data_IF_510459148019
#
_entry.id   IF_510459148019
#
_cell.length_a   1.000
_cell.length_b   1.000
_cell.length_c   1.000
_cell.angle_alpha   90.00
_cell.angle_beta   90.00
_cell.angle_gamma   90.00
#
_symmetry.space_group_name_H-M   'P 1'
#
loop_
_entity.id
_entity.type
_entity.pdbx_description
1 polymer ?
#
# COMPACT_ATOMS: atom_id res chain seq x y z
N UNK A 1 89.46 -28.60 -19.31
CA UNK A 1 89.00 -27.93 -21.20
C UNK A 1 89.28 -29.14 -21.95
N UNK A 2 88.19 -28.54 -22.87
CA UNK A 2 87.48 -29.75 -23.91
C UNK A 2 85.78 -29.79 -23.96
N UNK A 3 85.19 -29.04 -24.15
CA UNK A 3 84.06 -29.14 -25.37
C UNK A 3 83.06 -30.10 -25.82
N UNK A 4 81.93 -29.90 -25.64
CA UNK A 4 80.66 -30.51 -26.46
C UNK A 4 80.70 -31.61 -27.64
N UNK A 5 79.11 -31.86 -27.51
CA UNK A 5 78.14 -31.13 -28.08
C UNK A 5 76.97 -31.52 -28.10
N UNK A 6 75.74 -30.66 -28.14
CA UNK A 6 74.14 -30.66 -28.41
C UNK A 6 73.97 -32.00 -29.66
N UNK A 7 72.81 -32.09 -29.63
CA UNK A 7 71.72 -32.12 -30.91
C UNK A 7 70.26 -32.31 -30.21
N UNK A 8 69.26 -31.23 -30.69
CA UNK A 8 68.62 -31.18 -31.22
C UNK A 8 67.35 -31.53 -31.74
N UNK A 9 65.86 -30.89 -31.80
CA UNK A 9 64.83 -31.60 -32.70
C UNK A 9 63.87 -32.61 -31.79
N UNK A 10 62.84 -31.98 -31.74
CA UNK A 10 61.35 -32.29 -32.21
C UNK A 10 59.90 -32.25 -31.36
N UNK A 11 59.06 -31.54 -32.02
CA UNK A 11 57.53 -31.32 -31.82
C UNK A 11 56.94 -33.16 -31.54
N UNK A 12 56.03 -33.43 -30.32
CA UNK A 12 55.08 -33.27 -31.14
C UNK A 12 53.91 -33.77 -29.68
N UNK A 13 52.54 -33.51 -29.47
CA UNK A 13 51.31 -33.58 -28.57
C UNK A 13 50.89 -34.81 -28.37
N UNK A 14 50.70 -34.71 -27.13
CA UNK A 14 49.91 -36.05 -26.43
C UNK A 14 49.71 -35.14 -25.10
N UNK A 15 48.46 -34.72 -25.15
CA UNK A 15 46.90 -35.65 -24.85
C UNK A 15 46.47 -35.63 -23.50
N UNK A 16 45.35 -35.23 -22.90
CA UNK A 16 44.28 -35.84 -21.90
C UNK A 16 45.28 -35.56 -20.31
N UNK A 17 44.42 -34.97 -19.57
CA UNK A 17 43.54 -35.03 -18.19
C UNK A 17 42.58 -34.59 -18.28
N UNK A 18 41.56 -35.57 -17.42
CA UNK A 18 40.29 -34.94 -17.41
C UNK A 18 39.84 -33.98 -16.83
N UNK A 19 38.83 -33.29 -16.62
CA UNK A 19 38.46 -32.44 -15.59
C UNK A 19 37.23 -33.03 -14.60
N UNK A 20 37.71 -33.45 -13.73
CA UNK A 20 36.68 -34.22 -12.59
C UNK A 20 35.16 -33.20 -12.22
N UNK A 21 34.58 -33.66 -12.16
CA UNK A 21 32.75 -32.64 -11.64
C UNK A 21 33.04 -33.00 -10.66
N UNK A 22 32.85 -31.25 -10.26
CA UNK A 22 32.79 -31.33 -8.29
C UNK A 22 31.02 -31.00 -8.33
N UNK A 23 30.42 -31.82 -8.06
CA UNK A 23 28.99 -31.45 -7.60
C UNK A 23 29.11 -31.12 -5.99
N UNK A 24 29.00 -30.02 -5.46
CA UNK A 24 28.61 -29.94 -4.20
C UNK A 24 27.30 -29.21 -4.11
N UNK A 25 26.15 -29.78 -3.31
CA UNK A 25 24.86 -28.57 -2.99
C UNK A 25 25.23 -27.41 -2.32
N UNK A 26 25.63 -26.49 -2.41
CA UNK A 26 25.52 -25.37 -1.34
C UNK A 26 24.03 -24.95 -0.78
N UNK A 27 23.86 -25.94 0.26
CA UNK A 27 22.99 -25.12 1.54
C UNK A 27 22.06 -23.89 0.60
N UNK A 28 20.83 -24.39 0.45
CA UNK A 28 19.87 -23.29 0.68
C UNK A 28 19.79 -22.21 1.71
N UNK A 29 20.26 -21.06 0.62
CA UNK A 29 19.61 -19.94 1.44
C UNK A 29 18.32 -19.96 2.31
N UNK A 30 18.28 -20.88 3.21
CA UNK A 30 16.87 -20.21 3.83
C UNK A 30 16.76 -18.67 3.65
N UNK A 31 16.11 -17.92 2.88
CA UNK A 31 15.74 -16.76 2.94
C UNK A 31 14.50 -16.91 4.07
N UNK A 32 14.56 -16.73 4.86
CA UNK A 32 13.77 -16.12 6.21
C UNK A 32 12.82 -15.77 5.24
N UNK A 33 11.61 -15.85 5.26
CA UNK A 33 10.66 -15.70 4.91
C UNK A 33 10.23 -15.05 6.36
N UNK A 34 10.26 -13.61 6.34
CA UNK A 34 9.14 -12.75 7.11
C UNK A 34 7.79 -13.10 6.53
N UNK A 35 7.10 -13.89 7.23
CA UNK A 35 6.21 -14.07 7.33
C UNK A 35 5.19 -13.79 8.71
N UNK A 36 5.63 -12.53 8.61
CA UNK A 36 4.62 -11.70 9.80
C UNK A 36 3.64 -10.94 8.73
N UNK A 37 2.95 -11.28 9.12
CA UNK A 37 1.57 -10.64 8.52
C UNK A 37 0.81 -9.26 9.62
N UNK A 38 1.74 -9.79 10.69
CA UNK A 38 1.44 -8.45 11.98
C UNK A 38 2.22 -7.07 11.96
N UNK A 39 3.42 -7.70 10.69
CA UNK A 39 4.40 -5.96 10.69
C UNK A 39 3.67 -5.67 9.13
N UNK A 40 2.70 -5.99 8.50
CA UNK A 40 2.19 -4.97 7.51
C UNK A 40 0.79 -4.44 8.25
N UNK A 41 0.49 -4.49 9.24
CA UNK A 41 -0.72 -3.92 9.71
C UNK A 41 -0.10 -2.73 11.05
N UNK A 42 1.46 -2.83 10.76
CA UNK A 42 1.80 -1.45 11.77
C UNK A 42 3.00 -0.86 10.70
N UNK A 43 2.37 -0.04 10.38
CA UNK A 43 3.26 1.47 9.54
C UNK A 43 3.16 2.72 9.68
N UNK A 44 3.75 3.14 11.12
CA UNK A 44 4.47 4.53 11.45
C UNK A 44 3.21 4.68 12.68
N UNK A 45 3.62 3.82 13.39
CA UNK A 45 2.63 3.67 15.22
C UNK A 45 1.39 4.03 15.61
N UNK A 46 0.23 3.74 13.96
CA UNK A 46 -0.84 3.88 14.05
C UNK A 46 -1.58 2.52 13.17
N UNK A 47 -2.24 1.86 14.01
CA UNK A 47 -2.73 0.44 13.62
C UNK A 47 -4.30 0.82 12.59
N UNK A 48 -3.91 0.21 11.38
CA UNK A 48 -4.67 0.59 10.14
C UNK A 48 -5.76 -0.85 10.19
N UNK A 49 -6.99 -0.39 10.78
CA UNK A 49 -7.89 -1.21 10.61
C UNK A 49 -8.76 -1.42 9.03
N UNK A 50 -9.22 -2.16 8.49
CA UNK A 50 -10.05 -2.25 7.40
C UNK A 50 -11.38 -2.31 7.69
N UNK A 51 -12.36 -2.02 7.08
CA UNK A 51 -14.36 -2.24 7.77
C UNK A 51 -14.55 -2.58 6.11
N UNK A 52 -15.29 -3.34 6.54
CA UNK A 52 -16.22 -3.34 4.88
C UNK A 52 -17.71 -3.71 5.11
N UNK A 53 -18.11 -2.97 4.77
CA UNK A 53 -19.72 -2.31 5.07
C UNK A 53 -20.44 -1.89 3.57
N UNK A 54 -21.74 -1.89 3.68
CA UNK A 54 -22.92 -1.80 2.34
C UNK A 54 -22.48 -0.02 2.83
N UNK A 55 -22.62 0.84 1.84
CA UNK A 55 -23.40 2.53 1.82
C UNK A 55 -24.40 2.73 2.74
N UNK A 56 -25.43 1.54 2.28
CA UNK A 56 -26.81 2.07 3.38
C UNK A 56 -26.71 1.77 4.05
N UNK A 57 -26.18 0.82 5.16
CA UNK A 57 -25.93 0.29 6.64
C UNK A 57 -25.20 1.54 7.48
N UNK A 58 -23.76 2.40 6.49
CA UNK A 58 -23.52 3.55 6.94
C UNK A 58 -23.95 4.67 6.75
N UNK A 59 -25.20 5.06 5.92
CA UNK A 59 -25.40 5.98 5.08
C UNK A 59 -25.35 7.70 6.12
N UNK A 60 -26.01 7.09 7.75
CA UNK A 60 -26.18 8.29 8.33
C UNK A 60 -24.79 8.88 8.96
N UNK A 61 -23.67 7.90 8.52
CA UNK A 61 -22.93 8.90 9.36
C UNK A 61 -22.04 9.00 7.97
N UNK A 62 -22.12 8.60 6.92
CA UNK A 62 -21.50 9.19 6.17
C UNK A 62 -22.15 10.61 5.50
N UNK A 63 -22.92 10.62 5.53
CA UNK A 63 -24.13 11.78 5.15
C UNK A 63 -23.43 12.85 6.05
N UNK A 64 -23.53 12.37 7.67
CA UNK A 64 -23.05 13.42 8.19
C UNK A 64 -21.21 13.58 8.40
N UNK A 65 -20.19 12.96 8.09
CA UNK A 65 -19.40 12.91 7.64
C UNK A 65 -18.72 13.95 6.27
N UNK A 66 -19.80 13.90 5.31
CA UNK A 66 -20.09 14.64 4.26
C UNK A 66 -20.58 16.39 4.57
N UNK A 67 -21.49 16.21 5.13
CA UNK A 67 -21.57 17.92 5.61
C UNK A 67 -20.78 18.28 6.78
N UNK A 68 -19.72 17.46 7.26
CA UNK A 68 -18.67 17.90 7.88
C UNK A 68 -17.45 18.06 7.43
N UNK A 69 -17.36 17.66 6.12
CA UNK A 69 -16.50 18.07 5.17
C UNK A 69 -15.13 19.26 5.44
N UNK A 70 -15.88 20.38 5.43
CA UNK A 70 -15.32 21.47 5.33
C UNK A 70 -14.29 21.72 6.89
N UNK A 71 -15.12 20.88 7.81
CA UNK A 71 -14.65 21.21 9.52
C UNK A 71 -13.48 20.32 9.56
N UNK A 72 -13.75 18.99 8.75
CA UNK A 72 -12.31 18.27 8.91
C UNK A 72 -11.47 18.14 8.00
N UNK A 73 -11.47 19.25 6.95
CA UNK A 73 -10.37 19.55 6.49
C UNK A 73 -9.10 19.86 7.45
N UNK A 74 -9.79 21.12 7.97
CA UNK A 74 -9.02 21.71 8.63
C UNK A 74 -8.07 20.33 9.78
N UNK A 75 -8.50 19.11 10.14
CA UNK A 75 -8.10 18.55 11.09
C UNK A 75 -7.31 17.64 10.52
N UNK A 76 -7.94 17.15 8.88
CA UNK A 76 -7.10 16.12 8.14
C UNK A 76 -5.46 16.99 8.05
N UNK A 77 -5.48 18.60 7.86
CA UNK A 77 -4.21 19.24 7.41
C UNK A 77 -3.16 19.28 8.91
N UNK A 78 -3.95 18.94 10.37
CA UNK A 78 -3.24 19.55 11.30
C UNK A 78 -3.00 18.00 11.60
N UNK A 79 -3.24 16.71 11.68
CA UNK A 79 -3.53 15.55 11.82
C UNK A 79 -1.77 15.07 11.82
N UNK A 80 -1.12 15.12 13.42
CA UNK A 80 0.30 14.74 13.23
C UNK A 80 0.62 13.08 14.13
N UNK A 81 -0.64 12.95 14.36
CA UNK A 81 -0.10 11.79 15.27
C UNK A 81 -1.66 10.80 15.03
N UNK A 82 -1.94 9.31 14.71
CA UNK A 82 -3.20 8.87 14.54
C UNK A 82 -2.67 7.57 15.78
N UNK A 83 -3.77 7.07 16.10
CA UNK A 83 -3.20 5.63 17.21
C UNK A 83 -4.27 4.54 16.12
N UNK A 84 -5.58 4.87 15.48
CA UNK A 84 -5.87 4.10 14.68
C UNK A 84 -6.65 4.73 13.21
N UNK A 85 -6.55 4.11 12.03
CA UNK A 85 -7.08 4.55 10.62
C UNK A 85 -8.33 3.38 10.94
N UNK A 86 -9.48 3.63 10.37
CA UNK A 86 -10.69 2.95 10.13
C UNK A 86 -10.87 3.13 8.39
N UNK A 87 -10.78 2.02 7.00
CA UNK A 87 -11.33 2.37 5.94
C UNK A 87 -12.20 2.04 5.88
N UNK A 88 -13.27 2.65 5.40
CA UNK A 88 -15.03 2.25 5.31
C UNK A 88 -15.13 1.75 4.22
N UNK A 89 -15.28 0.34 2.83
CA UNK A 89 -15.21 0.70 1.89
C UNK A 89 -16.78 0.48 1.12
N UNK A 90 -17.18 1.76 0.39
CA UNK A 90 -18.71 1.77 -0.04
C UNK A 90 -18.50 1.01 -1.33
N UNK A 91 -18.86 -0.20 -1.01
CA UNK A 91 -18.70 -1.21 -2.00
C UNK A 91 -20.12 -0.39 -3.33
N UNK A 92 -20.92 -0.23 -2.50
CA UNK A 92 -22.11 0.02 -3.38
C UNK A 92 -22.14 1.48 -4.11
N UNK A 93 -21.16 2.64 -3.75
CA UNK A 93 -20.72 3.34 -3.90
C UNK A 93 -19.95 3.58 -5.22
N UNK A 94 -19.12 2.37 -5.45
CA UNK A 94 -17.76 2.31 -6.29
C UNK A 94 -18.49 2.33 -8.03
N UNK A 95 -17.35 3.09 -8.80
CA UNK A 95 -17.87 3.31 -9.77
C UNK A 95 -18.12 2.30 -10.62
N UNK A 96 -17.58 1.08 -10.50
CA UNK A 96 -18.09 -0.58 -10.67
C UNK A 96 -19.02 -1.05 -10.70
N UNK A 97 -20.08 -0.15 -10.06
CA UNK A 97 -21.43 -0.91 -8.98
C UNK A 97 -22.71 -0.10 -9.45
N UNK A 98 -22.21 1.16 -10.10
CA UNK A 98 -22.99 1.98 -10.27
C UNK A 98 -23.30 3.34 -9.99
N UNK A 99 -22.46 3.71 -9.10
CA UNK A 99 -21.96 4.96 -8.28
C UNK A 99 -23.01 5.13 -6.86
N UNK A 100 -21.95 6.53 -6.09
CA UNK A 100 -23.23 6.33 -4.95
C UNK A 100 -24.67 6.15 -4.44
N UNK A 101 -25.57 5.73 -3.83
CA UNK A 101 -26.89 6.23 -3.73
C UNK A 101 -27.62 7.60 -3.68
N UNK A 102 -28.20 7.42 -4.26
CA UNK A 102 -29.11 9.12 -4.88
C UNK A 102 -28.54 10.56 -3.50
N UNK A 103 -29.32 10.08 -2.40
CA UNK A 103 -29.02 10.31 -1.24
C UNK A 103 -27.92 10.90 -0.62
N UNK A 104 -26.40 10.19 -0.81
CA UNK A 104 -25.74 10.16 -0.87
C UNK A 104 -24.67 10.92 -2.25
N UNK A 105 -24.89 10.71 -3.39
CA UNK A 105 -24.74 11.36 -4.48
C UNK A 105 -24.58 13.10 -4.73
N UNK A 106 -26.21 13.09 -4.13
CA UNK A 106 -26.58 14.78 -4.05
C UNK A 106 -25.70 15.11 -2.91
N UNK A 107 -25.53 14.79 -1.30
CA UNK A 107 -24.53 15.53 -1.10
C UNK A 107 -23.55 15.74 -1.33
N UNK A 108 -22.73 14.84 -2.09
CA UNK A 108 -21.40 14.57 -2.47
C UNK A 108 -21.37 15.70 -3.78
N UNK A 109 -22.44 15.97 -4.20
CA UNK A 109 -22.20 17.13 -5.54
C UNK A 109 -22.74 18.64 -4.49
N UNK A 110 -23.21 18.61 -3.59
CA UNK A 110 -23.08 19.56 -2.86
C UNK A 110 -22.00 20.29 -2.17
N UNK A 111 -21.03 19.05 -1.81
CA UNK A 111 -20.18 19.21 -0.89
C UNK A 111 -18.62 19.40 -2.19
N UNK A 112 -19.54 19.09 -3.69
CA UNK A 112 -17.93 18.63 -4.62
C UNK A 112 -16.81 19.32 -4.13
N UNK A 113 -16.35 20.85 -3.88
CA UNK A 113 -14.84 21.77 -3.83
C UNK A 113 -14.60 21.36 -2.47
N UNK A 114 -15.40 20.93 -1.53
CA UNK A 114 -14.91 21.03 -0.16
C UNK A 114 -14.46 19.16 -0.33
N UNK A 115 -14.56 18.44 -0.92
CA UNK A 115 -14.21 17.04 -0.92
C UNK A 115 -12.84 16.71 -1.82
N UNK A 116 -13.23 18.33 -2.84
CA UNK A 116 -11.72 17.86 -3.88
C UNK A 116 -10.49 18.68 -2.96
N UNK A 117 -11.14 19.56 -1.91
CA UNK A 117 -10.07 20.10 -1.27
C UNK A 117 -9.38 19.49 0.03
N UNK A 118 -10.08 18.13 0.45
CA UNK A 118 -10.22 17.40 1.45
C UNK A 118 -9.12 16.36 1.06
N UNK A 119 -9.55 15.88 -0.82
CA UNK A 119 -8.58 14.94 -0.99
C UNK A 119 -6.83 15.39 -1.20
N UNK A 120 -6.94 16.60 -1.71
CA UNK A 120 -5.32 17.15 -1.70
C UNK A 120 -4.86 17.24 0.10
N UNK A 121 -5.64 17.63 0.79
CA UNK A 121 -4.91 17.59 1.93
C UNK A 121 -4.85 16.33 2.80
N UNK A 122 -5.39 14.84 2.23
CA UNK A 122 -5.24 13.72 2.55
C UNK A 122 -3.59 13.32 1.63
N UNK A 123 -3.66 14.02 0.69
CA UNK A 123 -2.83 13.42 -0.40
C UNK A 123 -1.19 14.30 0.62
N UNK A 124 -1.32 15.31 0.51
CA UNK A 124 -0.28 16.43 1.38
C UNK A 124 -0.21 15.40 3.07
N UNK A 125 -1.15 14.85 3.68
CA UNK A 125 -0.83 14.42 5.14
C UNK A 125 -0.28 12.95 4.88
N UNK A 126 1.11 12.40 4.66
CA UNK A 126 1.57 11.76 4.91
C UNK A 126 1.17 10.46 5.75
N UNK A 127 0.45 10.45 6.80
CA UNK A 127 0.20 9.85 7.67
C UNK A 127 -1.22 8.74 6.94
N UNK A 128 -1.93 10.05 6.54
CA UNK A 128 -3.46 9.97 6.13
C UNK A 128 -2.82 8.59 4.51
N UNK A 129 -2.44 9.60 3.55
CA UNK A 129 -1.92 9.02 2.63
C UNK A 129 -1.55 7.61 2.52
N UNK A 130 -0.41 7.41 3.87
CA UNK A 130 0.36 6.00 3.31
C UNK A 130 -1.44 5.10 4.00
N UNK A 131 -2.01 5.58 4.91
CA UNK A 131 -3.26 4.71 5.58
C UNK A 131 -4.15 4.37 4.16
N UNK A 132 -4.24 5.40 3.48
CA UNK A 132 -5.50 5.03 2.18
C UNK A 132 -4.29 4.15 0.97
N UNK A 133 -3.18 4.57 1.12
CA UNK A 133 -2.32 3.64 0.30
C UNK A 133 -1.78 2.27 0.37
N UNK A 134 -1.79 2.08 1.63
CA UNK A 134 -1.59 0.44 2.21
C UNK A 134 -2.58 -0.31 2.45
N UNK A 135 -4.32 0.51 1.49
CA UNK A 135 -5.21 -0.39 1.59
C UNK A 135 -5.25 -0.08 -0.05
N UNK A 136 -5.20 0.33 -1.00
CA UNK A 136 -4.76 0.46 -2.29
C UNK A 136 -6.30 1.40 -2.27
N UNK A 137 -6.27 2.76 -1.64
CA UNK A 137 -7.39 3.36 -1.79
C UNK A 137 -6.77 4.56 -2.94
N UNK A 138 -7.37 4.63 -3.62
CA UNK A 138 -7.41 6.00 -4.62
C UNK A 138 -7.70 7.33 -3.37
N UNK A 139 -6.95 8.31 -3.55
CA UNK A 139 -7.90 9.93 -2.84
C UNK A 139 -8.51 10.08 -3.79
N UNK A 140 -9.10 10.17 -4.90
CA UNK A 140 -10.17 10.43 -5.80
C UNK A 140 -11.27 9.67 -5.24
N UNK A 141 -11.22 8.44 -5.46
CA UNK A 141 -12.41 7.52 -4.09
C UNK A 141 -13.00 7.78 -2.87
N UNK A 142 -12.21 8.66 -2.00
CA UNK A 142 -12.53 8.76 -0.70
C UNK A 142 -13.72 10.25 -0.51
N UNK A 143 -14.88 9.87 -0.79
CA UNK A 143 -16.06 10.30 -0.21
C UNK A 143 -15.90 11.68 1.04
N UNK A 144 -15.33 10.91 2.17
CA UNK A 144 -15.60 11.62 3.10
C UNK A 144 -14.36 11.26 4.56
N UNK A 145 -14.27 12.04 5.75
CA UNK A 145 -13.61 11.47 6.51
C UNK A 145 -14.08 12.12 7.47
N UNK A 146 -14.10 11.15 8.70
CA UNK A 146 -14.78 11.26 10.09
C UNK A 146 -13.70 11.37 11.21
N UNK A 147 -13.38 12.41 12.40
CA UNK A 147 -13.10 12.02 13.34
C UNK A 147 -13.88 11.91 14.73
N UNK A 148 -14.35 10.94 14.82
CA UNK A 148 -15.50 10.82 16.21
C UNK A 148 -14.82 10.47 17.74
N UNK A 149 -13.35 10.07 17.51
CA UNK A 149 -12.76 9.97 18.61
C UNK A 149 -11.45 10.37 18.49
N UNK A 150 -10.77 10.48 19.67
CA UNK A 150 -9.24 11.31 19.52
C UNK A 150 -8.19 10.32 19.01
N UNK A 151 -7.41 10.79 18.29
CA UNK A 151 -6.69 9.98 17.67
C UNK A 151 -6.94 8.63 16.80
N UNK A 152 -8.08 8.41 16.12
CA UNK A 152 -9.20 8.10 15.70
C UNK A 152 -9.66 8.46 14.04
N UNK A 153 -9.18 8.01 12.93
CA UNK A 153 -10.03 8.32 12.22
C UNK A 153 -10.82 7.37 11.19
N UNK A 154 -12.31 7.73 10.32
CA UNK A 154 -13.17 6.61 9.96
C UNK A 154 -12.49 7.65 8.01
N UNK A 155 -12.37 6.65 7.39
CA UNK A 155 -12.10 6.99 6.23
C UNK A 155 -13.53 6.47 5.13
N UNK A 156 -14.15 7.11 4.18
CA UNK A 156 -15.50 6.43 3.77
C UNK A 156 -14.76 6.83 2.54
N UNK A 157 -14.87 5.45 1.50
CA UNK A 157 -14.58 5.39 -0.03
C UNK A 157 -15.32 4.64 -0.66
N UNK A 158 -15.59 5.49 -2.08
CA UNK A 158 -16.60 4.66 -2.98
C UNK A 158 -15.27 4.16 -3.88
N UNK A 159 -14.68 2.92 -3.43
CA UNK A 159 -14.09 1.89 -3.64
C UNK A 159 -14.35 0.46 -3.60
N UNK A 160 -13.73 -0.32 -4.46
CA UNK A 160 -13.24 -1.80 -3.71
C UNK A 160 -12.58 -2.56 -2.97
N UNK A 161 -12.67 -2.78 -2.22
CA UNK A 161 -11.57 -3.31 -1.62
C UNK A 161 -10.83 -4.23 -2.49
N UNK A 162 -9.45 -4.30 -2.28
CA UNK A 162 -8.25 -5.15 -2.75
C UNK A 162 -9.04 -6.88 -2.39
N UNK A 163 -8.89 -7.56 -3.75
CA UNK A 163 -9.18 -8.91 -2.64
C UNK A 163 -8.28 -9.95 -3.09
#
# INVERSE_FOLDING_TARGET
MAINPCPATRLQSAAAMALLLATAPVAGLKAQGLENKETVDRIVGSEVKQEETKTTDEAGKVATAIDRTRENIGAVRKTSKLDKVDIVFLTDAARSEGGPPPVIESKIEQHRDDIAELRKEIEANALLFNAIDSRRVQAEDVVAVAFDDPGKVVIYAAAKPPG
#
